data_IF_891866198137
#
_entry.id   IF_891866198137
#
_cell.length_a   1.000
_cell.length_b   1.000
_cell.length_c   1.000
_cell.angle_alpha   90.00
_cell.angle_beta   90.00
_cell.angle_gamma   90.00
#
_symmetry.space_group_name_H-M   'P 1'
#
loop_
_entity.id
_entity.type
_entity.pdbx_description
1 polymer ?
#
# COMPACT_ATOMS: atom_id res chain seq x y z
N UNK A 1 -28.26 26.38 -4.17
CA UNK A 1 -27.37 26.42 -4.17
C UNK A 1 -26.53 25.59 -3.14
N UNK A 2 -26.51 23.90 -3.61
CA UNK A 2 -26.22 23.01 -2.51
C UNK A 2 -24.71 23.58 -2.32
N UNK A 3 -24.77 23.82 -0.94
CA UNK A 3 -22.85 24.13 -0.26
C UNK A 3 -22.35 22.80 -0.52
N UNK A 4 -21.69 22.30 -1.19
CA UNK A 4 -20.71 21.20 -1.19
C UNK A 4 -19.42 21.54 -0.05
N UNK A 5 -19.04 20.50 0.92
CA UNK A 5 -18.09 20.78 2.06
C UNK A 5 -17.28 21.37 0.89
N UNK A 6 -16.00 21.83 1.84
CA UNK A 6 -15.05 22.58 0.70
C UNK A 6 -14.13 21.21 0.35
N UNK A 7 -13.72 20.07 0.65
CA UNK A 7 -13.13 18.67 0.26
C UNK A 7 -13.84 17.92 -0.64
N UNK A 8 -14.92 18.79 -1.17
CA UNK A 8 -15.47 17.57 -2.31
C UNK A 8 -15.33 18.40 -3.41
N UNK A 9 -14.64 20.11 -3.73
CA UNK A 9 -14.46 20.26 -4.72
C UNK A 9 -13.09 19.98 -5.36
N UNK A 10 -12.61 20.15 -6.90
CA UNK A 10 -11.43 19.75 -7.30
C UNK A 10 -10.84 21.23 -7.01
N UNK A 11 -9.45 21.27 -6.59
CA UNK A 11 -8.36 22.27 -6.37
C UNK A 11 -7.32 22.62 -7.26
N UNK A 12 -6.92 23.43 -7.03
CA UNK A 12 -5.57 23.53 -8.14
C UNK A 12 -4.30 23.15 -6.95
N UNK A 13 -3.45 22.11 -7.52
CA UNK A 13 -2.52 21.09 -7.13
C UNK A 13 -3.05 19.87 -5.94
N UNK A 14 -4.55 19.44 -6.14
CA UNK A 14 -5.09 18.40 -6.02
C UNK A 14 -4.33 17.04 -7.31
N UNK A 15 -4.43 16.07 -6.39
CA UNK A 15 -4.60 14.88 -7.41
C UNK A 15 -6.05 13.95 -7.39
N UNK A 16 -6.11 13.78 -8.81
CA UNK A 16 -7.53 13.39 -9.40
C UNK A 16 -7.40 12.33 -10.35
N UNK A 17 -8.38 11.39 -9.84
CA UNK A 17 -8.27 10.17 -10.76
C UNK A 17 -9.51 10.29 -12.15
N UNK A 18 -9.01 10.42 -13.01
CA UNK A 18 -9.38 10.76 -14.51
C UNK A 18 -10.02 9.32 -15.47
N UNK A 19 -11.62 9.35 -15.38
CA UNK A 19 -11.90 7.51 -15.99
C UNK A 19 -12.33 8.04 -17.01
N UNK A 20 -11.62 7.06 -18.13
CA UNK A 20 -12.73 6.86 -19.19
C UNK A 20 -13.52 5.50 -19.04
N UNK A 21 -12.78 4.28 -18.63
CA UNK A 21 -13.19 2.75 -18.43
C UNK A 21 -12.93 1.99 -17.27
N UNK A 22 -12.78 0.82 -17.11
CA UNK A 22 -12.38 0.16 -16.21
C UNK A 22 -10.48 -0.17 -16.17
N UNK A 23 -10.33 -0.19 -17.44
CA UNK A 23 -9.05 -0.01 -18.00
C UNK A 23 -8.02 1.28 -18.60
N UNK A 24 -8.99 2.18 -18.58
CA UNK A 24 -8.51 3.31 -19.22
C UNK A 24 -8.36 4.18 -18.08
N UNK A 25 -7.99 4.38 -16.93
CA UNK A 25 -7.96 5.76 -15.84
C UNK A 25 -6.47 5.89 -15.70
N UNK A 26 -6.07 7.70 -15.48
CA UNK A 26 -5.08 8.12 -15.34
C UNK A 26 -5.14 9.13 -13.74
N UNK A 27 -4.10 8.83 -13.40
CA UNK A 27 -3.96 9.56 -11.87
C UNK A 27 -2.83 11.30 -12.46
N UNK A 28 -3.83 12.37 -12.17
CA UNK A 28 -2.84 13.00 -12.90
C UNK A 28 -2.84 14.33 -11.55
N UNK A 29 -1.84 14.94 -11.19
CA UNK A 29 -1.63 16.74 -10.25
C UNK A 29 -2.52 17.83 -11.14
N UNK A 30 -3.60 18.16 -10.95
CA UNK A 30 -4.62 19.30 -11.32
C UNK A 30 -3.33 20.81 -11.15
N UNK A 31 -3.22 21.24 -12.18
CA UNK A 31 -1.94 22.35 -12.49
C UNK A 31 -2.73 23.32 -13.18
N UNK A 32 -3.32 24.96 -12.40
CA UNK A 32 -4.21 25.67 -13.28
C UNK A 32 -3.09 25.95 -14.39
N UNK A 33 -4.04 26.41 -15.67
CA UNK A 33 -3.28 26.71 -16.61
C UNK A 33 -2.66 25.65 -17.73
N UNK A 34 -2.54 24.50 -17.13
CA UNK A 34 -2.46 23.26 -17.68
C UNK A 34 -3.30 22.31 -18.31
N UNK A 35 -2.86 21.59 -19.49
CA UNK A 35 -3.77 20.45 -19.91
C UNK A 35 -3.05 18.86 -19.96
N UNK A 36 -4.35 18.28 -19.60
CA UNK A 36 -3.72 16.83 -19.45
C UNK A 36 -4.13 16.24 -20.98
N UNK A 37 -3.45 14.94 -21.22
CA UNK A 37 -3.46 14.53 -22.45
C UNK A 37 -3.86 13.37 -22.58
N UNK A 38 -4.25 12.32 -23.53
CA UNK A 38 -4.68 11.38 -23.42
C UNK A 38 -4.93 10.63 -25.17
N UNK A 39 -4.97 9.55 -25.51
CA UNK A 39 -5.18 9.35 -26.91
C UNK A 39 -6.77 9.33 -27.25
N UNK A 40 -7.38 10.10 -26.44
CA UNK A 40 -8.84 10.26 -26.58
C UNK A 40 -9.65 11.85 -26.57
N UNK A 41 -7.73 12.39 -26.84
CA UNK A 41 -7.37 13.84 -26.79
C UNK A 41 -6.98 14.74 -25.60
N UNK A 42 -7.58 16.19 -25.22
CA UNK A 42 -7.28 17.05 -24.40
C UNK A 42 -8.05 17.40 -23.58
N UNK A 43 -7.73 18.17 -22.46
CA UNK A 43 -8.89 19.16 -21.74
C UNK A 43 -7.88 19.87 -20.81
N UNK A 44 -8.41 21.34 -20.62
CA UNK A 44 -7.96 22.00 -19.80
C UNK A 44 -8.19 22.12 -18.13
N UNK A 45 -7.15 21.88 -17.11
CA UNK A 45 -7.45 21.47 -15.86
C UNK A 45 -8.48 22.35 -15.46
N UNK A 46 -8.00 24.21 -15.56
CA UNK A 46 -8.99 24.95 -15.91
C UNK A 46 -10.84 24.60 -15.59
N UNK A 47 -11.18 24.09 -16.36
CA UNK A 47 -12.24 23.03 -16.97
C UNK A 47 -13.15 22.55 -15.85
N UNK A 48 -12.22 21.55 -14.49
CA UNK A 48 -12.59 21.16 -13.92
C UNK A 48 -12.49 21.96 -12.14
N UNK A 49 -11.72 22.69 -12.24
CA UNK A 49 -11.23 23.14 -11.01
C UNK A 49 -12.15 24.05 -10.50
N UNK A 50 -12.45 24.09 -9.12
CA UNK A 50 -13.67 24.44 -8.76
C UNK A 50 -15.11 23.69 -8.93
N UNK A 51 -15.40 22.67 -9.26
CA UNK A 51 -16.87 21.40 -9.79
C UNK A 51 -15.94 20.50 -8.97
N UNK A 52 -17.45 19.89 -8.85
CA UNK A 52 -17.67 18.69 -7.52
C UNK A 52 -16.49 17.31 -8.17
N UNK A 53 -16.08 16.50 -7.19
CA UNK A 53 -15.50 15.50 -7.87
C UNK A 53 -16.85 14.53 -8.53
N UNK A 54 -16.68 13.81 -9.46
CA UNK A 54 -17.69 13.03 -10.16
C UNK A 54 -18.55 13.45 -11.27
N UNK A 55 -17.43 15.17 -11.53
CA UNK A 55 -17.81 16.22 -13.05
C UNK A 55 -17.08 15.55 -14.17
N UNK A 56 -17.81 15.25 -15.35
CA UNK A 56 -17.72 14.67 -16.56
C UNK A 56 -16.91 15.98 -16.88
N UNK A 57 -15.79 15.86 -18.03
CA UNK A 57 -15.05 16.94 -18.36
C UNK A 57 -15.05 15.63 -20.37
N UNK A 58 -15.62 17.18 -21.10
CA UNK A 58 -15.13 16.67 -22.64
C UNK A 58 -13.83 17.15 -23.12
N UNK A 59 -13.35 16.14 -23.62
CA UNK A 59 -12.20 16.36 -24.55
C UNK A 59 -12.52 16.83 -26.01
N UNK A 60 -11.06 16.95 -26.27
CA UNK A 60 -11.44 18.35 -27.36
C UNK A 60 -11.69 16.99 -28.89
N UNK A 61 -11.93 15.55 -28.89
CA UNK A 61 -12.58 14.83 -29.59
C UNK A 61 -13.67 14.44 -28.90
N UNK A 62 -14.58 14.99 -28.41
CA UNK A 62 -16.26 14.76 -27.48
C UNK A 62 -16.03 13.74 -27.12
N UNK A 63 -15.20 13.11 -26.34
CA UNK A 63 -15.09 11.91 -25.60
C UNK A 63 -15.08 12.38 -23.95
N UNK A 64 -16.17 12.00 -23.20
CA UNK A 64 -16.63 12.11 -21.82
C UNK A 64 -15.49 11.37 -21.05
N UNK A 65 -14.94 12.55 -20.04
CA UNK A 65 -14.41 11.91 -18.93
C UNK A 65 -14.66 11.94 -17.70
N UNK A 66 -14.77 10.98 -16.76
CA UNK A 66 -15.42 11.49 -15.28
C UNK A 66 -13.89 11.52 -14.11
N UNK A 67 -13.80 12.61 -13.69
CA UNK A 67 -13.07 13.16 -12.43
C UNK A 67 -13.66 12.43 -11.45
N UNK A 68 -12.46 11.40 -10.52
CA UNK A 68 -12.83 11.48 -8.98
C UNK A 68 -11.78 11.68 -8.02
N UNK A 69 -11.56 12.11 -6.94
CA UNK A 69 -10.88 11.79 -5.73
C UNK A 69 -9.75 10.42 -5.56
N UNK A 70 -8.65 10.36 -5.73
CA UNK A 70 -8.26 9.08 -6.01
C UNK A 70 -8.07 8.73 -4.75
N UNK A 71 -8.40 7.34 -4.23
CA UNK A 71 -8.27 5.95 -3.58
C UNK A 71 -7.26 5.55 -3.48
N UNK A 72 -6.36 5.16 -2.28
CA UNK A 72 -5.02 4.84 -1.62
C UNK A 72 -4.90 3.24 -3.08
N UNK A 73 -5.93 2.60 -3.39
CA UNK A 73 -5.57 1.88 -4.41
C UNK A 73 -5.08 2.22 -5.49
N UNK A 74 -5.68 3.63 -6.58
CA UNK A 74 -5.05 4.06 -7.76
C UNK A 74 -4.42 4.60 -7.69
N UNK A 75 -3.90 4.94 -6.28
CA UNK A 75 -2.16 5.64 -6.49
C UNK A 75 -1.31 4.35 -6.77
N UNK A 76 -1.33 2.95 -6.18
CA UNK A 76 -0.36 1.98 -6.68
C UNK A 76 -0.48 1.52 -7.79
N UNK A 77 -2.28 1.86 -8.48
CA UNK A 77 -1.66 1.29 -9.93
C UNK A 77 -0.74 1.88 -11.20
N UNK A 78 0.17 3.19 -10.40
CA UNK A 78 0.55 4.09 -10.85
C UNK A 78 2.01 4.32 -10.42
N UNK A 79 2.07 4.01 -9.33
CA UNK A 79 3.74 3.79 -8.27
C UNK A 79 4.53 3.25 -9.24
N UNK A 80 5.54 3.52 -9.12
CA UNK A 80 6.91 3.76 -9.75
C UNK A 80 7.53 2.61 -9.65
N UNK A 81 7.60 1.53 -10.00
CA UNK A 81 8.62 0.47 -9.26
C UNK A 81 8.86 -0.47 -10.12
N UNK A 82 10.61 -0.47 -9.63
CA UNK A 82 11.48 -1.69 -10.37
C UNK A 82 11.60 -3.12 -9.81
N UNK A 83 10.40 -3.40 -8.60
CA UNK A 83 10.16 -4.62 -7.85
C UNK A 83 9.05 -5.15 -7.64
N UNK A 84 8.56 -6.42 -7.44
CA UNK A 84 7.52 -6.65 -7.07
C UNK A 84 6.83 -5.71 -6.37
N UNK A 85 5.48 -5.40 -6.21
CA UNK A 85 4.63 -4.62 -5.10
C UNK A 85 3.87 -6.03 -4.97
N UNK A 86 3.18 -5.31 -2.96
CA UNK A 86 2.19 -6.19 -2.15
C UNK A 86 1.07 -5.81 -3.24
N UNK A 87 0.36 -6.54 -3.57
CA UNK A 87 -1.26 -6.62 -3.96
C UNK A 87 -2.15 -5.90 -3.45
N UNK A 88 -3.11 -5.19 -3.45
CA UNK A 88 -4.04 -4.99 -2.97
C UNK A 88 -4.96 -5.66 -2.13
N UNK A 89 -5.88 -6.57 -2.42
CA UNK A 89 -5.78 -8.40 -1.69
C UNK A 89 -5.19 -8.29 -0.87
N UNK A 90 -3.42 -8.21 -0.88
CA UNK A 90 -2.88 -8.94 0.05
C UNK A 90 -2.72 -7.44 1.23
N UNK A 91 -2.19 -6.28 0.83
CA UNK A 91 -2.31 -5.29 1.24
C UNK A 91 -3.50 -5.48 2.42
N UNK A 92 -4.88 -5.22 1.89
CA UNK A 92 -5.68 -5.54 3.07
C UNK A 92 -5.70 -6.26 4.08
N UNK A 93 -5.23 -7.72 3.60
CA UNK A 93 -5.33 -8.57 4.39
C UNK A 93 -3.93 -8.54 5.39
N UNK A 94 -2.86 -7.62 5.41
CA UNK A 94 -1.89 -6.97 5.74
C UNK A 94 -2.54 -5.82 6.97
N UNK A 95 -3.60 -4.96 6.85
CA UNK A 95 -3.93 -3.86 7.24
C UNK A 95 -4.91 -4.49 8.38
N UNK A 96 -6.13 -5.67 7.95
CA UNK A 96 -6.71 -6.56 8.94
C UNK A 96 -6.52 -7.13 9.78
N UNK A 97 -5.62 -7.95 9.53
CA UNK A 97 -5.01 -9.11 10.35
C UNK A 97 -3.44 -9.25 10.77
N UNK A 98 -2.99 -7.81 10.10
CA UNK A 98 -1.46 -6.90 11.27
C UNK A 98 -2.28 -6.37 12.36
N UNK A 99 -3.63 -5.89 12.21
CA UNK A 99 -3.98 -4.76 13.15
C UNK A 99 -3.48 -3.51 13.02
N UNK A 100 -3.12 -2.72 12.08
CA UNK A 100 -3.46 -1.72 11.33
C UNK A 100 -4.45 -0.87 11.91
N UNK A 101 -4.70 -0.39 12.23
CA UNK A 101 -4.86 1.04 13.07
C UNK A 101 -4.83 2.72 12.81
N UNK A 102 -5.50 4.06 13.01
CA UNK A 102 -4.87 4.76 13.26
C UNK A 102 -4.40 5.00 14.89
N UNK A 103 -3.41 5.31 14.75
CA UNK A 103 -2.15 6.05 16.19
C UNK A 103 -1.02 4.62 16.22
N UNK A 104 -0.85 3.72 15.63
CA UNK A 104 -0.39 3.21 16.15
C UNK A 104 1.40 3.11 15.21
N UNK A 105 2.56 2.67 16.23
CA UNK A 105 3.69 2.41 15.31
C UNK A 105 4.03 0.96 14.85
N UNK A 106 4.21 1.33 13.10
CA UNK A 106 4.63 0.31 12.66
C UNK A 106 5.81 0.05 12.69
N UNK A 107 6.99 -0.79 12.30
CA UNK A 107 7.87 -1.20 11.57
C UNK A 107 7.76 -1.97 10.15
N UNK A 108 7.87 -1.65 8.90
CA UNK A 108 8.23 -2.41 7.63
C UNK A 108 9.44 -2.27 7.47
N UNK A 109 10.25 -3.69 6.99
CA UNK A 109 11.25 -4.34 6.26
C UNK A 109 10.92 -4.77 5.05
N UNK A 110 11.64 -3.90 4.13
CA UNK A 110 11.62 -4.34 2.44
C UNK A 110 10.88 -3.12 1.98
N UNK A 111 10.98 -1.70 2.13
CA UNK A 111 10.11 -0.82 1.67
C UNK A 111 10.11 -0.84 0.23
N UNK A 112 11.17 -0.99 -0.39
CA UNK A 112 10.94 -1.23 -2.29
C UNK A 112 10.64 -0.13 -2.57
N UNK A 113 9.82 -0.28 -3.39
CA UNK A 113 8.70 1.00 -4.52
C UNK A 113 8.23 2.13 -3.32
N UNK A 114 7.87 1.61 -1.93
CA UNK A 114 7.25 2.86 -1.01
C UNK A 114 5.99 2.48 -1.16
N UNK A 115 5.17 1.46 -2.09
CA UNK A 115 3.63 1.23 -2.17
C UNK A 115 2.95 0.60 -0.94
N UNK A 116 3.46 -0.43 -0.14
CA UNK A 116 3.10 -0.57 1.04
C UNK A 116 3.05 0.19 2.05
N UNK A 117 4.23 0.74 2.30
CA UNK A 117 4.45 1.96 3.05
C UNK A 117 3.76 3.06 2.76
N UNK A 118 3.31 3.55 2.01
CA UNK A 118 2.12 4.23 1.52
C UNK A 118 0.50 4.34 2.18
N UNK A 119 0.57 2.97 2.24
CA UNK A 119 -1.00 1.88 2.10
C UNK A 119 -0.85 2.05 3.99
N UNK A 120 0.16 1.75 4.59
CA UNK A 120 0.59 1.39 6.10
C UNK A 120 0.19 2.84 6.41
N UNK A 121 0.84 4.36 6.51
CA UNK A 121 1.14 5.36 6.46
C UNK A 121 -0.53 5.89 6.65
N UNK A 122 -0.73 6.19 5.54
CA UNK A 122 -2.35 6.28 5.13
C UNK A 122 -3.16 5.43 6.44
N UNK A 123 -3.32 4.53 7.00
CA UNK A 123 -4.20 4.03 7.65
C UNK A 123 -3.71 4.12 9.21
N UNK A 124 -2.64 4.18 9.42
CA UNK A 124 -2.07 4.89 10.95
C UNK A 124 -2.52 6.52 10.73
N UNK A 125 -2.36 6.85 10.08
CA UNK A 125 -2.64 8.21 9.93
C UNK A 125 -1.58 9.27 10.86
N UNK A 126 -2.09 10.54 11.33
CA UNK A 126 -1.28 11.61 11.97
C UNK A 126 -0.92 11.42 13.10
N UNK A 127 -1.79 10.46 14.25
CA UNK A 127 -0.62 10.15 15.07
C UNK A 127 -0.49 8.84 15.22
N UNK A 128 -0.39 8.49 14.09
CA UNK A 128 0.62 6.85 14.00
C UNK A 128 1.52 6.97 13.31
N UNK A 129 2.66 6.42 13.13
CA UNK A 129 3.93 5.97 12.84
C UNK A 129 4.65 5.19 11.99
N UNK A 130 4.68 5.29 10.34
CA UNK A 130 5.78 3.85 10.19
C UNK A 130 7.20 4.10 9.91
N UNK A 131 7.86 3.13 10.47
CA UNK A 131 9.29 3.19 10.26
C UNK A 131 9.55 1.92 9.10
N UNK A 132 10.11 2.72 8.06
CA UNK A 132 10.22 1.23 7.12
C UNK A 132 12.06 1.06 6.69
N UNK A 133 11.99 0.29 6.25
CA UNK A 133 13.88 -0.39 6.44
C UNK A 133 13.87 -0.81 4.82
N UNK A 134 15.07 -0.29 4.79
CA UNK A 134 15.54 -0.47 2.79
C UNK A 134 17.30 -0.82 3.17
N UNK A 135 17.72 -1.82 2.27
CA UNK A 135 19.26 -1.70 2.31
C UNK A 135 19.69 -1.15 1.14
N UNK A 136 18.94 -1.07 0.06
CA UNK A 136 19.17 -0.45 -1.29
C UNK A 136 19.27 0.91 -1.41
N UNK A 137 19.63 1.81 -1.73
CA UNK A 137 19.36 2.89 -1.71
C UNK A 137 18.87 3.70 -3.15
N UNK A 138 18.85 3.27 -4.20
CA UNK A 138 17.85 3.30 -5.53
C UNK A 138 16.37 2.84 -5.38
N UNK A 139 16.38 1.84 -4.02
CA UNK A 139 15.12 1.92 -3.57
C UNK A 139 14.25 2.64 -2.80
N UNK A 140 14.81 3.20 -1.74
CA UNK A 140 15.12 4.36 -0.77
C UNK A 140 14.21 5.46 -1.69
N UNK A 141 15.24 6.27 -2.86
CA UNK A 141 14.78 7.17 -3.29
C UNK A 141 14.04 7.00 -4.07
N UNK A 142 13.56 6.16 -4.34
CA UNK A 142 12.23 5.35 -5.12
C UNK A 142 11.50 5.52 -4.73
N UNK A 143 10.96 4.78 -3.20
CA UNK A 143 10.13 4.95 -2.24
C UNK A 143 9.93 6.69 -1.89
N UNK A 144 11.29 7.10 -1.43
CA UNK A 144 10.88 9.40 -0.90
C UNK A 144 9.75 9.46 -2.08
N UNK A 145 10.31 9.36 -2.95
CA UNK A 145 9.52 10.22 -4.62
C UNK A 145 8.36 9.64 -4.38
N UNK A 146 7.40 8.42 -4.36
CA UNK A 146 6.23 7.84 -4.15
C UNK A 146 5.38 8.69 -2.60
N UNK A 147 6.28 8.30 -1.62
CA UNK A 147 5.67 8.83 -0.58
C UNK A 147 5.18 10.57 -0.41
N UNK A 148 6.49 11.20 -0.84
CA UNK A 148 6.12 12.78 -1.17
C UNK A 148 5.08 13.11 -2.04
N UNK A 149 5.29 12.10 -3.15
CA UNK A 149 4.07 12.55 -4.10
C UNK A 149 2.47 12.05 -3.51
N UNK A 150 2.14 11.41 -2.64
CA UNK A 150 1.06 10.85 -2.13
C UNK A 150 0.34 11.59 -1.00
N UNK A 151 2.12 12.39 -0.24
CA UNK A 151 1.50 13.42 0.90
C UNK A 151 1.57 12.65 1.77
N UNK A 152 2.50 11.24 1.76
CA UNK A 152 2.47 10.46 3.82
C UNK A 152 4.31 10.58 4.44
N UNK A 153 5.00 11.51 3.61
CA UNK A 153 6.11 11.54 4.12
C UNK A 153 6.56 12.06 5.51
N UNK A 154 5.69 12.94 5.99
CA UNK A 154 5.91 13.71 7.05
C UNK A 154 5.65 12.11 8.49
N UNK A 155 4.60 11.20 8.50
CA UNK A 155 4.59 10.26 8.94
C UNK A 155 5.78 8.91 9.04
N UNK A 156 6.20 9.07 8.33
CA UNK A 156 7.30 8.12 7.45
C UNK A 156 8.62 8.51 8.04
N UNK A 157 8.87 7.65 8.71
CA UNK A 157 10.60 7.25 9.06
C UNK A 157 11.93 6.23 7.92
N UNK A 158 11.33 6.84 6.91
CA UNK A 158 12.83 5.71 6.29
C UNK A 158 14.15 5.65 6.80
N UNK A 159 14.65 4.20 6.96
CA UNK A 159 16.15 4.02 6.97
C UNK A 159 16.91 3.16 6.02
N UNK A 160 18.03 3.79 5.52
CA UNK A 160 19.08 3.15 4.85
C UNK A 160 20.08 1.92 5.92
N UNK A 161 19.48 0.98 5.92
CA UNK A 161 19.97 -0.08 7.28
C UNK A 161 19.22 -1.64 6.41
N UNK A 162 20.44 -2.55 7.20
CA UNK A 162 19.93 -3.96 7.06
C UNK A 162 19.55 -4.52 8.09
N UNK A 163 18.19 -5.26 7.95
CA UNK A 163 17.77 -5.37 9.20
C UNK A 163 17.84 -6.80 9.83
N UNK A 164 18.80 -7.22 9.32
CA UNK A 164 19.63 -8.84 9.91
C UNK A 164 20.53 -8.43 11.09
N UNK A 165 20.59 -6.63 10.94
CA UNK A 165 21.51 -6.63 12.30
C UNK A 165 20.23 -5.97 13.84
N UNK A 166 19.01 -6.04 12.92
CA UNK A 166 18.06 -5.51 14.01
C UNK A 166 17.25 -4.11 13.81
N UNK A 167 16.38 -3.66 13.95
CA UNK A 167 15.70 -2.49 14.79
C UNK A 167 16.28 -1.65 15.57
N UNK A 168 16.24 -0.57 15.26
CA UNK A 168 16.14 1.23 16.67
C UNK A 168 15.03 0.93 17.17
N UNK A 169 13.56 0.76 17.09
CA UNK A 169 12.29 0.81 17.42
C UNK A 169 12.10 -0.45 18.26
N UNK A 170 11.76 -0.06 19.70
CA UNK A 170 11.23 -1.15 20.79
C UNK A 170 9.80 -0.38 20.89
N UNK A 171 9.04 -1.45 21.25
CA UNK A 171 7.78 -1.48 21.98
C UNK A 171 6.94 -1.11 20.71
N UNK A 172 7.16 -1.32 19.57
CA UNK A 172 6.13 -1.32 18.43
C UNK A 172 4.96 -2.28 18.32
N UNK A 173 3.61 -1.66 17.77
CA UNK A 173 2.07 -2.66 17.78
C UNK A 173 2.54 -3.33 16.31
N UNK A 174 2.92 -3.32 15.63
CA UNK A 174 3.32 -3.99 14.35
C UNK A 174 4.61 -3.81 14.08
N UNK A 175 4.86 -5.03 12.85
CA UNK A 175 5.96 -5.23 12.40
C UNK A 175 5.51 -6.31 10.77
N UNK A 176 5.80 -5.63 9.51
CA UNK A 176 5.34 -6.09 7.99
C UNK A 176 6.69 -6.13 7.73
N UNK A 177 6.96 -7.50 7.47
CA UNK A 177 8.07 -8.02 6.66
C UNK A 177 7.75 -8.57 5.21
N UNK A 178 8.56 -8.17 4.24
CA UNK A 178 8.54 -8.18 2.54
C UNK A 178 9.88 -8.75 2.22
N UNK A 179 10.59 -9.56 2.48
CA UNK A 179 12.08 -9.80 2.55
C UNK A 179 12.43 -11.13 1.93
N UNK A 180 13.33 -11.59 1.67
CA UNK A 180 14.46 -12.89 1.25
C UNK A 180 14.00 -14.11 2.05
N UNK A 181 14.84 -13.29 3.12
CA UNK A 181 14.97 -14.28 4.00
C UNK A 181 14.44 -14.05 5.36
N UNK A 182 12.97 -14.01 5.88
CA UNK A 182 12.43 -13.11 6.96
C UNK A 182 13.22 -13.65 7.95
N UNK A 183 13.15 -15.11 7.82
CA UNK A 183 13.79 -15.75 9.73
C UNK A 183 14.91 -15.12 10.14
N UNK A 184 15.76 -14.59 9.40
CA UNK A 184 16.60 -13.72 10.24
C UNK A 184 16.80 -12.83 10.83
N UNK A 185 15.55 -12.09 10.79
CA UNK A 185 15.08 -10.98 11.24
C UNK A 185 13.60 -11.07 12.65
N UNK A 186 13.64 -12.27 12.51
CA UNK A 186 12.64 -12.88 13.59
C UNK A 186 12.81 -12.57 14.77
N UNK A 187 14.24 -13.06 15.07
CA UNK A 187 14.43 -12.43 16.58
C UNK A 187 14.18 -11.21 16.74
N UNK A 188 14.72 -9.92 15.60
CA UNK A 188 15.20 -8.83 15.81
C UNK A 188 13.47 -8.10 16.20
N UNK A 189 13.04 -8.81 15.54
CA UNK A 189 11.16 -8.63 15.27
C UNK A 189 10.66 -8.98 17.02
N UNK A 190 11.24 -9.87 17.47
CA UNK A 190 10.52 -10.17 18.69
C UNK A 190 10.67 -9.45 19.87
N UNK A 191 12.20 -9.01 19.69
CA UNK A 191 12.68 -7.64 20.62
C UNK A 191 11.71 -6.43 20.46
N UNK A 192 11.73 -6.05 19.12
CA UNK A 192 10.94 -4.68 19.27
C UNK A 192 9.70 -4.50 19.29
N UNK A 193 9.26 -5.44 19.11
CA UNK A 193 7.51 -5.84 19.04
C UNK A 193 6.82 -5.76 20.87
N UNK A 194 6.32 -5.32 21.45
CA UNK A 194 5.49 -4.80 22.66
C UNK A 194 4.35 -6.87 22.44
N UNK A 195 4.27 -6.87 23.89
CA UNK A 195 3.68 -7.73 23.72
C UNK A 195 2.57 -7.73 23.72
N UNK A 196 2.10 -9.07 22.72
CA UNK A 196 0.20 -9.00 22.07
C UNK A 196 0.36 -8.33 20.71
N UNK A 197 1.60 -7.51 20.40
CA UNK A 197 1.92 -6.97 19.15
C UNK A 197 1.82 -8.27 17.94
N UNK A 198 1.61 -7.77 16.65
CA UNK A 198 1.37 -8.54 15.47
C UNK A 198 2.84 -9.10 14.83
N UNK A 199 3.42 -9.41 14.00
CA UNK A 199 4.30 -9.84 13.23
C UNK A 199 3.50 -9.77 11.86
N UNK A 200 3.37 -9.71 10.67
CA UNK A 200 3.21 -10.02 9.36
C UNK A 200 4.18 -10.35 8.75
N UNK A 201 4.36 -11.32 7.77
CA UNK A 201 5.26 -12.23 6.84
C UNK A 201 4.52 -12.36 5.27
N UNK A 202 5.18 -11.44 4.38
CA UNK A 202 4.97 -11.97 2.51
C UNK A 202 5.86 -12.87 2.79
N UNK A 203 5.66 -13.66 2.08
CA UNK A 203 6.53 -14.38 0.82
C UNK A 203 6.37 -15.65 0.17
N UNK A 204 6.71 -15.61 -1.13
CA UNK A 204 6.63 -16.60 -2.03
C UNK A 204 6.49 -17.84 -2.17
N UNK A 205 7.19 -18.90 -1.41
CA UNK A 205 7.46 -20.01 -1.19
C UNK A 205 6.69 -20.88 -0.47
N UNK A 206 5.98 -22.26 -0.41
CA UNK A 206 6.03 -23.22 0.78
C UNK A 206 7.62 -23.26 1.31
N UNK A 207 8.34 -23.30 1.00
CA UNK A 207 9.93 -23.51 1.71
C UNK A 207 10.08 -22.43 3.02
N UNK A 208 9.66 -21.09 2.18
CA UNK A 208 10.24 -19.91 3.37
C UNK A 208 8.72 -20.46 4.39
N UNK A 209 7.45 -20.76 4.03
CA UNK A 209 7.07 -20.83 5.17
C UNK A 209 7.27 -21.86 6.21
N UNK A 210 7.99 -22.90 6.03
CA UNK A 210 8.69 -23.84 6.72
C UNK A 210 9.58 -23.58 7.53
N UNK A 211 10.69 -22.78 7.24
CA UNK A 211 11.48 -22.08 7.58
C UNK A 211 10.90 -20.74 8.60
N UNK A 212 9.99 -19.93 7.90
CA UNK A 212 9.44 -18.94 8.85
C UNK A 212 8.80 -19.40 10.25
N UNK A 213 7.93 -20.47 9.75
CA UNK A 213 6.86 -21.17 10.95
C UNK A 213 8.18 -21.75 11.86
N UNK A 214 9.05 -22.59 11.66
CA UNK A 214 9.80 -23.24 12.99
C UNK A 214 10.53 -21.97 13.34
N UNK A 215 11.40 -21.06 13.20
CA UNK A 215 11.57 -19.67 13.70
C UNK A 215 10.89 -19.44 14.20
N UNK A 216 9.31 -18.98 13.79
CA UNK A 216 8.95 -18.15 14.93
C UNK A 216 8.30 -19.02 16.12
N UNK A 217 8.52 -20.37 15.84
CA UNK A 217 8.38 -21.36 17.24
C UNK A 217 9.28 -21.06 18.09
N UNK A 218 10.62 -21.16 17.60
CA UNK A 218 11.79 -21.28 18.50
C UNK A 218 11.99 -19.93 19.24
N UNK A 219 10.86 -18.98 19.02
CA UNK A 219 10.69 -17.72 19.61
C UNK A 219 9.11 -17.49 20.17
N UNK A 220 8.84 -17.15 21.14
CA UNK A 220 7.69 -17.28 22.16
C UNK A 220 6.55 -15.98 21.02
N UNK A 221 6.54 -16.72 19.66
CA UNK A 221 5.11 -16.29 18.84
C UNK A 221 3.93 -17.41 19.31
N UNK A 222 2.94 -17.01 19.43
CA UNK A 222 1.56 -17.69 19.31
C UNK A 222 0.74 -17.07 18.50
N UNK A 223 -0.34 -17.46 18.25
CA UNK A 223 -1.84 -17.31 17.29
C UNK A 223 -1.65 -17.86 15.80
N UNK A 224 -0.04 -18.35 15.32
CA UNK A 224 0.63 -18.34 13.93
C UNK A 224 -1.04 -19.08 12.80
N UNK A 225 -0.84 -17.98 12.16
CA UNK A 225 -1.90 -18.59 11.21
C UNK A 225 -1.46 -18.19 9.57
N UNK A 226 -1.64 -18.74 8.97
CA UNK A 226 -0.77 -18.79 7.42
C UNK A 226 -2.21 -18.87 6.25
N UNK A 227 -2.01 -17.81 4.84
CA UNK A 227 -3.20 -17.44 4.16
C UNK A 227 -2.21 -17.59 2.59
N UNK A 228 -2.91 -18.20 2.01
CA UNK A 228 -3.11 -17.27 0.50
C UNK A 228 -4.60 -16.68 0.12
N UNK A 229 -4.34 -15.37 -0.74
CA UNK A 229 -5.58 -14.84 -1.28
C UNK A 229 -5.89 -15.14 -3.07
N UNK A 230 -6.81 -15.63 -3.10
CA UNK A 230 -6.92 -16.12 -4.87
C UNK A 230 -8.15 -14.77 -4.93
N UNK A 231 -7.85 -13.84 -5.51
CA UNK A 231 -8.45 -12.74 -6.22
C UNK A 231 -9.21 -12.97 -7.73
N UNK A 232 -10.28 -13.20 -8.03
CA UNK A 232 -10.95 -13.69 -9.19
C UNK A 232 -11.60 -12.27 -9.96
N UNK A 233 -11.39 -11.35 -11.17
CA UNK A 233 -12.03 -10.34 -11.48
C UNK A 233 -13.08 -11.34 -12.08
N UNK A 234 -14.57 -10.50 -12.49
CA UNK A 234 -15.50 -10.83 -13.19
C UNK A 234 -15.71 -10.20 -14.03
N UNK A 235 -15.84 -10.39 -15.51
CA UNK A 235 -16.08 -9.60 -16.28
C UNK A 235 -17.62 -8.98 -16.39
N UNK A 236 -17.57 -7.73 -16.61
CA UNK A 236 -19.11 -6.90 -16.33
C UNK A 236 -19.70 -6.82 -17.85
N UNK A 237 -20.17 -7.72 -18.56
CA UNK A 237 -20.81 -7.37 -19.55
C UNK A 237 -21.90 -7.71 -19.78
N UNK A 238 -23.09 -6.58 -19.99
CA UNK A 238 -24.38 -7.29 -20.15
C UNK A 238 -25.22 -8.50 -21.00
N UNK A 239 -25.57 -9.20 -20.29
CA UNK A 239 -25.80 -10.82 -21.04
C UNK A 239 -24.31 -11.36 -21.25
N UNK A 240 -23.51 -10.76 -20.82
CA UNK A 240 -21.96 -12.20 -20.91
C UNK A 240 -21.16 -11.78 -19.46
N UNK A 241 -21.81 -11.78 -18.67
CA UNK A 241 -21.40 -11.62 -16.85
C UNK A 241 -20.35 -13.16 -17.04
N UNK A 242 -18.82 -13.43 -16.36
CA UNK A 242 -18.29 -14.36 -16.45
C UNK A 242 -17.25 -14.09 -15.20
N UNK A 243 -16.52 -15.12 -14.92
CA UNK A 243 -14.88 -14.47 -14.77
C UNK A 243 -14.07 -14.46 -15.56
N UNK A 244 -13.00 -13.08 -15.33
CA UNK A 244 -12.09 -13.18 -16.31
C UNK A 244 -11.45 -14.83 -16.62
N UNK A 245 -10.83 -14.63 -18.11
CA UNK A 245 -10.28 -15.84 -18.32
C UNK A 245 -8.45 -16.22 -17.87
N UNK A 246 -8.12 -14.93 -17.71
CA UNK A 246 -6.75 -14.44 -17.02
C UNK A 246 -6.81 -14.37 -15.61
N UNK A 247 -6.20 -14.48 -14.77
CA UNK A 247 -6.25 -13.83 -13.64
C UNK A 247 -4.74 -14.09 -13.00
N UNK A 248 -4.80 -13.54 -11.65
CA UNK A 248 -3.09 -14.06 -11.33
C UNK A 248 -3.37 -15.10 -10.28
N UNK A 249 -2.74 -15.77 -10.24
CA UNK A 249 -2.82 -17.21 -9.58
C UNK A 249 -2.38 -17.05 -8.50
N UNK A 250 -1.41 -16.78 -8.21
CA UNK A 250 -0.78 -16.80 -6.98
C UNK A 250 0.20 -15.49 -6.84
N UNK A 251 0.74 -14.65 -5.71
CA UNK A 251 1.18 -13.45 -5.32
C UNK A 251 2.25 -14.11 -4.09
N UNK A 252 1.89 -14.20 -2.98
CA UNK A 252 2.52 -14.49 -2.03
C UNK A 252 1.53 -15.79 -0.72
N UNK A 253 2.03 -16.01 0.02
CA UNK A 253 1.56 -16.49 1.47
C UNK A 253 1.71 -15.32 2.28
N UNK A 254 0.63 -15.13 3.22
CA UNK A 254 0.58 -14.19 4.32
C UNK A 254 0.56 -14.66 5.17
N UNK A 255 1.57 -14.53 6.42
CA UNK A 255 1.87 -15.17 7.29
C UNK A 255 1.65 -14.47 9.14
N UNK A 256 0.84 -14.92 10.17
CA UNK A 256 0.76 -13.79 11.16
C UNK A 256 0.79 -14.45 12.28
N UNK A 257 1.54 -13.72 13.64
CA UNK A 257 1.70 -14.15 14.62
C UNK A 257 1.59 -13.15 15.93
N UNK A 258 1.31 -13.42 17.01
CA UNK A 258 1.51 -12.48 18.17
C UNK A 258 3.28 -12.71 19.21
N UNK A 259 3.34 -11.68 19.88
CA UNK A 259 4.22 -11.68 20.52
C UNK A 259 3.69 -12.22 21.70
N UNK A 260 3.82 -13.72 22.17
CA UNK A 260 3.38 -14.19 23.48
C UNK A 260 4.84 -13.52 24.27
N UNK A 261 4.36 -13.55 26.04
CA UNK A 261 5.42 -13.60 26.92
C UNK A 261 6.02 -14.95 27.05
N UNK A 262 7.55 -14.67 27.48
CA UNK A 262 8.35 -15.87 27.57
C UNK A 262 8.58 -15.32 29.02
N UNK A 263 8.14 -16.68 29.73
CA UNK A 263 8.62 -16.99 31.03
C UNK A 263 9.92 -17.49 30.95
N UNK A 264 10.78 -16.39 31.62
CA UNK A 264 12.30 -17.43 31.80
C UNK A 264 12.52 -18.20 32.98
N UNK A 265 12.58 -19.46 32.43
CA UNK A 265 12.84 -20.11 33.63
C UNK A 265 14.83 -20.05 34.19
#
# INVERSE_FOLDING_TARGET
MTAFAENDLISDGSDVLIVLDERKRWLAKVISGQQFHCHKGFFDFDQIIGKPFGTKVKTNKSVYLTIYDPIPSDFLKQISHSSQIIYTKDAGSILMNGGIKPGIRVIEAGTGSGALTSILATYVGSEGHVYTYENREDAINTAKKNLSRIGVESIVSMKLKDVSTGFEEKNVDAIVLDLGDPEIVIPHAYESLKYGGIITIFIPTYNQIERVLTKLLEFSFDDIKAHELIKRDIQLKPHAIRPNTRMIGHTGYLIFARKAFREVE
#
